data_IF_721384068983
#
_entry.id   IF_721384068983
#
_cell.length_a   1.000
_cell.length_b   1.000
_cell.length_c   1.000
_cell.angle_alpha   90.00
_cell.angle_beta   90.00
_cell.angle_gamma   90.00
#
_symmetry.space_group_name_H-M   'P 1'
#
loop_
_entity.id
_entity.type
_entity.pdbx_description
1 polymer ?
#
# COMPACT_ATOMS: atom_id res chain seq x y z
N UNK A 1 -12.07 1.93 -8.25
CA UNK A 1 -13.47 2.49 -9.12
C UNK A 1 -14.81 1.81 -7.66
N UNK A 2 -15.77 2.44 -7.85
CA UNK A 2 -16.60 2.26 -6.49
C UNK A 2 -17.84 1.87 -7.27
N UNK A 3 -18.60 0.93 -6.72
CA UNK A 3 -19.32 -0.36 -7.19
C UNK A 3 -20.64 0.12 -6.39
N UNK A 4 -21.13 1.47 -5.05
CA UNK A 4 -22.02 1.38 -4.41
C UNK A 4 -21.95 2.78 -3.75
N UNK A 5 -22.94 3.36 -3.57
CA UNK A 5 -22.53 4.72 -2.86
C UNK A 5 -21.57 4.78 -1.45
N UNK A 6 -21.24 5.55 -1.46
CA UNK A 6 -20.18 5.33 -0.31
C UNK A 6 -20.64 5.07 1.18
N UNK A 7 -22.05 5.94 1.24
CA UNK A 7 -22.88 5.94 2.87
C UNK A 7 -23.52 4.14 2.40
N UNK A 8 -23.17 3.43 1.73
CA UNK A 8 -23.93 1.83 1.81
C UNK A 8 -22.70 0.95 2.26
N UNK A 9 -21.62 1.75 2.18
CA UNK A 9 -20.04 0.44 3.44
C UNK A 9 -20.33 1.16 4.23
N UNK A 10 -21.20 0.05 4.87
CA UNK A 10 -21.18 0.10 6.79
C UNK A 10 -20.55 -0.62 7.65
N UNK A 11 -19.96 -1.97 7.15
CA UNK A 11 -19.10 -2.44 7.97
C UNK A 11 -18.12 -2.85 7.58
N UNK A 12 -17.32 -3.07 6.73
CA UNK A 12 -16.22 -3.60 6.03
C UNK A 12 -16.18 -1.82 4.91
N UNK A 13 -15.21 -0.88 5.15
CA UNK A 13 -14.73 0.05 4.31
C UNK A 13 -13.49 0.15 3.66
N UNK A 14 -13.60 -0.50 2.52
CA UNK A 14 -12.52 -0.31 1.58
C UNK A 14 -11.79 1.05 1.41
N UNK A 15 -10.56 1.29 1.24
CA UNK A 15 -9.25 1.87 1.15
C UNK A 15 -9.70 3.24 -0.03
N UNK A 16 -10.36 2.70 -1.07
CA UNK A 16 -10.75 3.63 -1.92
C UNK A 16 -12.29 4.18 -1.64
N UNK A 17 -13.03 3.54 -0.64
CA UNK A 17 -14.28 4.25 -0.57
C UNK A 17 -14.41 5.08 0.82
N UNK A 18 -13.38 4.78 1.69
CA UNK A 18 -12.41 6.09 2.95
C UNK A 18 -12.23 7.29 2.24
N UNK A 19 -11.39 7.08 0.86
CA UNK A 19 -11.32 8.40 0.33
C UNK A 19 -12.55 8.93 -0.53
N UNK A 20 -13.48 8.44 -0.93
CA UNK A 20 -14.68 8.47 -1.42
C UNK A 20 -15.30 9.39 -0.33
N UNK A 21 -15.28 8.71 1.01
CA UNK A 21 -16.32 9.35 1.55
C UNK A 21 -15.88 11.14 2.30
N UNK A 22 -14.43 11.30 2.05
CA UNK A 22 -13.74 12.31 2.08
C UNK A 22 -13.86 13.47 0.75
N UNK A 23 -13.71 12.52 0.22
CA UNK A 23 -14.26 13.41 -1.00
C UNK A 23 -15.58 13.63 -1.47
N UNK A 24 -16.42 13.70 -0.79
CA UNK A 24 -17.68 13.85 -1.17
C UNK A 24 -17.84 15.74 -0.73
N UNK A 25 -17.32 15.52 0.56
CA UNK A 25 -17.09 17.22 0.98
C UNK A 25 -16.91 17.97 -0.07
N UNK A 26 -16.23 17.80 -1.17
CA UNK A 26 -15.37 18.49 -2.32
C UNK A 26 -16.73 18.42 -3.61
N UNK A 27 -16.99 17.23 -4.17
CA UNK A 27 -18.15 16.57 -4.86
C UNK A 27 -18.52 15.69 -4.70
N UNK A 28 -20.04 15.37 -5.57
CA UNK A 28 -20.78 14.47 -5.53
C UNK A 28 -20.16 13.11 -6.04
N UNK A 29 -19.86 12.50 -5.27
CA UNK A 29 -19.23 10.68 -6.12
C UNK A 29 -20.42 9.80 -6.44
N UNK A 30 -20.60 9.58 -7.42
CA UNK A 30 -21.58 8.37 -8.23
C UNK A 30 -20.96 7.07 -8.05
N UNK A 31 -21.97 5.76 -8.59
CA UNK A 31 -21.31 4.43 -8.79
C UNK A 31 -21.15 4.33 -10.12
N UNK A 32 -19.62 4.28 -10.36
CA UNK A 32 -19.00 3.83 -11.21
C UNK A 32 -17.75 4.69 -11.23
N UNK A 33 -17.51 5.87 -10.40
CA UNK A 33 -16.48 6.93 -10.19
C UNK A 33 -14.85 5.93 -10.11
N UNK A 34 -14.23 6.42 -10.71
CA UNK A 34 -12.77 6.21 -10.08
C UNK A 34 -11.94 6.73 -9.30
N UNK A 35 -11.72 6.62 -8.43
CA UNK A 35 -10.79 7.33 -6.87
C UNK A 35 -9.47 7.24 -6.65
N UNK A 36 -8.96 8.06 -6.98
CA UNK A 36 -7.50 7.95 -7.00
C UNK A 36 -7.39 8.78 -5.40
N UNK A 37 -6.52 8.01 -5.03
CA UNK A 37 -6.00 8.33 -3.15
C UNK A 37 -4.94 7.58 -3.57
N UNK A 38 -3.72 8.60 -2.35
CA UNK A 38 -2.54 7.69 -1.98
C UNK A 38 -2.58 7.51 -0.12
N UNK A 39 -1.86 6.58 0.36
CA UNK A 39 -1.44 6.25 1.54
C UNK A 39 -0.94 7.66 2.68
N UNK A 40 -1.28 7.86 3.73
CA UNK A 40 -0.61 8.80 4.27
C UNK A 40 -0.76 7.92 5.87
N UNK A 41 0.33 8.42 6.59
CA UNK A 41 0.89 8.40 7.81
C UNK A 41 -0.29 8.63 8.65
N UNK A 42 -1.38 9.17 8.85
CA UNK A 42 -2.22 9.55 9.85
C UNK A 42 -3.67 8.97 9.16
N UNK A 43 -4.33 8.66 10.37
CA UNK A 43 -5.94 8.62 10.13
C UNK A 43 -6.88 9.46 9.16
N UNK A 44 -7.54 8.82 8.12
CA UNK A 44 -7.80 7.38 8.04
C UNK A 44 -6.31 7.12 7.19
N UNK A 45 -5.63 6.93 7.36
CA UNK A 45 -4.79 6.03 6.47
C UNK A 45 -4.34 6.00 5.15
N UNK A 46 -5.67 6.46 4.81
CA UNK A 46 -5.84 6.98 3.11
C UNK A 46 -6.31 8.60 2.70
N UNK A 47 -5.87 9.12 1.53
CA UNK A 47 -7.05 10.21 1.05
C UNK A 47 -6.76 10.78 0.13
N UNK A 48 -7.66 10.96 -0.46
CA UNK A 48 -8.19 11.37 -2.22
C UNK A 48 -6.97 12.74 -2.87
N UNK A 49 -5.99 12.00 -3.74
CA UNK A 49 -5.04 12.68 -4.37
C UNK A 49 -5.22 14.17 -4.64
N UNK A 50 -6.02 14.31 -4.57
CA UNK A 50 -7.15 16.31 -4.87
C UNK A 50 -6.98 16.89 -3.28
N UNK A 51 -7.02 16.04 -2.43
CA UNK A 51 -6.46 16.75 -1.07
C UNK A 51 -5.99 16.46 -0.25
N UNK A 52 -4.59 15.45 -0.73
CA UNK A 52 -3.28 14.86 -0.75
C UNK A 52 -2.32 16.29 -0.22
N UNK A 53 -1.52 16.29 0.20
CA UNK A 53 -0.11 16.98 0.14
C UNK A 53 1.02 16.13 0.45
N UNK A 54 2.39 16.44 -0.30
CA UNK A 54 2.91 15.51 -0.36
C UNK A 54 3.92 15.31 0.79
N UNK A 55 4.26 16.26 2.02
CA UNK A 55 4.31 15.81 3.32
C UNK A 55 3.52 14.68 4.44
N UNK A 56 1.99 15.00 4.02
CA UNK A 56 1.31 13.37 4.44
C UNK A 56 1.18 12.07 3.97
N UNK A 57 2.35 11.72 2.83
CA UNK A 57 2.00 10.71 2.22
C UNK A 57 3.33 9.76 2.90
N UNK A 58 2.57 8.68 3.33
CA UNK A 58 3.26 7.30 3.85
C UNK A 58 4.46 6.41 2.77
N UNK A 59 5.62 6.90 2.50
CA UNK A 59 6.78 6.49 1.32
C UNK A 59 7.00 5.42 1.93
N UNK A 60 6.82 5.35 3.55
CA UNK A 60 7.86 4.09 4.28
C UNK A 60 6.81 2.71 4.10
N UNK A 61 5.29 3.07 3.53
CA UNK A 61 4.38 2.19 3.14
C UNK A 61 4.50 1.61 1.94
N UNK A 62 4.84 2.55 0.74
CA UNK A 62 5.00 2.19 -0.62
C UNK A 62 6.27 1.41 -0.77
N UNK A 63 7.33 1.47 0.45
CA UNK A 63 8.53 0.77 -0.25
C UNK A 63 8.27 -0.60 -0.18
N UNK A 64 7.84 -0.61 1.59
CA UNK A 64 7.06 -1.99 2.25
C UNK A 64 6.37 -3.18 0.86
N UNK A 65 5.03 -1.99 0.00
CA UNK A 65 4.45 -3.22 -0.81
C UNK A 65 5.59 -3.45 -1.99
N UNK A 66 6.69 -2.29 -2.39
CA UNK A 66 7.23 -2.70 -3.51
C UNK A 66 8.05 -3.81 -3.25
N UNK A 67 9.26 -3.86 -2.26
CA UNK A 67 9.87 -5.16 -1.06
C UNK A 67 8.77 -6.33 -1.33
N UNK A 68 7.17 -6.36 -1.39
CA UNK A 68 6.92 -7.48 -1.03
C UNK A 68 6.08 -7.83 -2.57
N UNK A 69 6.30 -7.01 -3.17
CA UNK A 69 5.45 -7.48 -4.32
C UNK A 69 7.00 -7.61 -4.86
N UNK A 70 8.04 -7.03 -5.26
CA UNK A 70 9.81 -8.08 -5.50
C UNK A 70 9.87 -9.06 -4.89
N UNK A 71 9.48 -9.56 -3.85
CA UNK A 71 9.78 -10.59 -3.27
C UNK A 71 9.15 -11.68 -3.57
N UNK A 72 8.07 -11.55 -4.24
CA UNK A 72 6.83 -12.58 -4.93
C UNK A 72 7.42 -12.78 -5.98
N UNK A 73 7.90 -11.73 -7.02
CA UNK A 73 8.41 -12.32 -7.98
C UNK A 73 9.36 -12.79 -8.00
N UNK A 74 11.21 -12.35 -7.22
CA UNK A 74 11.99 -12.82 -7.25
C UNK A 74 12.41 -14.57 -6.80
N UNK A 75 11.32 -14.79 -5.89
CA UNK A 75 11.52 -15.98 -5.10
C UNK A 75 11.09 -16.97 -5.69
N UNK A 76 10.32 -16.58 -7.19
CA UNK A 76 9.41 -17.86 -8.31
C UNK A 76 10.98 -18.14 -9.19
N UNK A 77 11.69 -17.04 -8.85
CA UNK A 77 13.41 -17.51 -10.08
C UNK A 77 14.81 -17.52 -8.83
N UNK A 78 14.20 -18.31 -7.90
CA UNK A 78 15.37 -18.68 -6.57
C UNK A 78 16.48 -17.47 -6.38
N UNK A 79 15.80 -16.05 -6.95
CA UNK A 79 16.24 -14.80 -6.49
C UNK A 79 15.80 -14.28 -5.25
N UNK A 80 16.85 -14.50 -4.29
CA UNK A 80 16.68 -13.29 -2.53
C UNK A 80 17.02 -12.15 -2.92
N UNK A 81 16.16 -11.46 -3.04
CA UNK A 81 16.15 -9.58 -2.95
C UNK A 81 16.97 -9.15 -2.18
N UNK A 82 17.20 -9.91 -0.51
CA UNK A 82 18.40 -9.22 -0.01
C UNK A 82 19.69 -9.18 -0.85
N UNK A 83 20.39 -10.75 -0.95
CA UNK A 83 21.07 -10.78 -1.68
C UNK A 83 21.31 -10.20 -2.72
N UNK A 84 20.57 -9.37 -3.52
CA UNK A 84 20.63 -8.53 -4.94
C UNK A 84 20.82 -7.07 -4.40
N UNK A 85 20.34 -6.73 -3.41
CA UNK A 85 20.38 -5.34 -2.41
C UNK A 85 22.14 -5.17 -1.69
N UNK A 86 22.58 -6.39 -1.54
CA UNK A 86 23.73 -6.25 -0.91
C UNK A 86 23.55 -6.59 0.42
N UNK A 87 22.40 -6.87 0.92
CA UNK A 87 22.49 -6.71 2.82
C UNK A 87 23.33 -8.11 2.70
N UNK A 88 23.79 -8.22 3.81
CA UNK A 88 24.87 -9.58 4.46
C UNK A 88 23.86 -10.40 4.48
N UNK A 89 23.79 -11.78 3.94
CA UNK A 89 23.41 -13.18 4.41
C UNK A 89 23.48 -12.94 5.44
N UNK A 90 21.84 -13.30 5.99
CA UNK A 90 21.83 -14.39 7.36
C UNK A 90 22.66 -15.07 7.72
N UNK A 91 24.16 -15.27 7.72
CA UNK A 91 24.86 -16.25 8.24
C UNK A 91 23.94 -17.41 8.87
N UNK A 92 23.10 -17.77 8.22
CA UNK A 92 21.86 -19.21 9.01
C UNK A 92 22.80 -20.00 9.99
N UNK A 93 22.34 -20.33 10.87
CA UNK A 93 23.57 -21.38 12.05
C UNK A 93 23.83 -22.69 11.10
N UNK A 94 23.53 -22.56 10.13
CA UNK A 94 24.22 -24.00 8.91
C UNK A 94 25.55 -23.92 8.34
N UNK A 95 25.73 -22.38 9.08
CA UNK A 95 27.48 -22.15 8.23
C UNK A 95 28.44 -22.13 9.56
N UNK A 96 27.52 -22.25 10.53
CA UNK A 96 28.23 -22.65 12.22
C UNK A 96 28.34 -24.63 11.76
N UNK A 97 27.99 -25.42 11.27
CA UNK A 97 28.03 -26.52 11.62
C UNK A 97 29.16 -27.30 10.68
N UNK A 98 29.94 -26.48 9.65
CA UNK A 98 30.94 -26.96 8.71
C UNK A 98 31.88 -26.37 9.23
N UNK A 99 32.43 -26.15 9.96
CA UNK A 99 33.91 -25.67 9.93
C UNK A 99 34.78 -26.82 11.39
#
# INVERSE_FOLDING_TARGET
MISKAPSEYVKTVPQHIRAAKLLESVREIKKGDIISYVKILNKPGVKPTEMARKDEVDSKKYMEFMESTLDQITSSMDLDFDTILGKPKQTGLDEYFWN
#
